data_IF_726007796085
#
_entry.id   IF_726007796085
#
_cell.length_a   1.000
_cell.length_b   1.000
_cell.length_c   1.000
_cell.angle_alpha   90.00
_cell.angle_beta   90.00
_cell.angle_gamma   90.00
#
_symmetry.space_group_name_H-M   'P 1'
#
loop_
_entity.id
_entity.type
_entity.pdbx_description
1 polymer ?
#
# COMPACT_ATOMS: atom_id res chain seq x y z
N UNK A 1 -1.60 -2.12 -19.17
CA UNK A 1 -0.51 -2.30 -18.66
C UNK A 1 -0.80 -3.70 -18.30
N UNK A 2 -1.40 -4.37 -17.27
CA UNK A 2 -2.27 -5.74 -17.29
C UNK A 2 -2.59 -6.51 -18.00
N UNK A 3 -3.21 -5.92 -19.09
CA UNK A 3 -4.01 -6.40 -20.65
C UNK A 3 -2.55 -6.71 -21.11
N UNK A 4 -1.48 -6.02 -21.38
CA UNK A 4 -0.82 -6.51 -22.12
C UNK A 4 0.61 -7.20 -21.27
N UNK A 5 0.02 -8.16 -20.19
CA UNK A 5 1.11 -9.21 -19.50
C UNK A 5 1.82 -8.81 -18.42
N UNK A 6 1.48 -7.35 -17.89
CA UNK A 6 1.89 -7.38 -16.62
C UNK A 6 1.06 -8.44 -15.08
N UNK A 7 2.03 -9.15 -14.62
CA UNK A 7 1.75 -9.54 -13.09
C UNK A 7 0.70 -9.37 -12.06
N UNK A 8 1.28 -7.57 -12.11
CA UNK A 8 0.78 -6.31 -11.01
C UNK A 8 1.56 -5.36 -11.75
N UNK A 9 0.76 -4.03 -11.72
CA UNK A 9 1.01 -2.89 -11.69
C UNK A 9 1.54 -2.03 -10.38
N UNK A 10 2.63 -1.41 -10.57
CA UNK A 10 2.71 -0.22 -8.99
C UNK A 10 3.06 0.88 -9.55
N UNK A 11 1.96 1.98 -9.48
CA UNK A 11 1.85 3.43 -9.58
C UNK A 11 2.91 3.97 -8.64
N UNK A 12 3.39 4.99 -8.35
CA UNK A 12 3.68 6.10 -7.58
C UNK A 12 3.94 7.41 -7.90
N UNK A 13 4.49 8.65 -7.24
CA UNK A 13 3.91 9.88 -7.47
C UNK A 13 2.99 10.95 -6.85
N UNK A 14 1.92 10.74 -6.61
CA UNK A 14 1.22 11.24 -6.00
C UNK A 14 1.56 11.84 -4.81
N UNK A 15 2.60 11.56 -3.65
CA UNK A 15 2.59 11.18 -2.39
C UNK A 15 1.33 11.33 -1.81
N UNK A 16 0.22 10.68 -1.77
CA UNK A 16 -1.02 10.26 -1.59
C UNK A 16 -1.39 8.83 -1.77
N UNK A 17 -2.24 8.34 -0.69
CA UNK A 17 -1.73 6.74 -0.93
C UNK A 17 -3.36 6.97 -1.59
N UNK A 18 -3.40 6.18 -2.73
CA UNK A 18 -4.85 5.79 -3.52
C UNK A 18 -5.08 4.32 -3.24
N UNK A 19 -6.19 4.03 -3.92
CA UNK A 19 -6.92 2.80 -3.97
C UNK A 19 -6.15 1.53 -3.87
N UNK A 20 -6.82 0.55 -3.81
CA UNK A 20 -5.74 -0.96 -4.67
C UNK A 20 -6.97 -1.19 -5.48
N UNK A 21 -6.94 -1.86 -6.58
CA UNK A 21 -7.95 -2.49 -7.24
C UNK A 21 -7.54 -3.96 -7.46
N UNK A 22 -8.38 -4.81 -7.75
CA UNK A 22 -8.19 -6.06 -8.36
C UNK A 22 -9.01 -6.34 -9.17
N UNK A 23 -7.97 -6.54 -10.57
CA UNK A 23 -8.30 -6.39 -12.28
C UNK A 23 -7.82 -7.52 -13.20
N UNK A 24 -8.74 -8.49 -13.34
CA UNK A 24 -7.96 -9.92 -13.87
C UNK A 24 -7.37 -10.46 -13.72
N UNK A 25 -7.78 -10.53 -12.33
CA UNK A 25 -7.05 -11.13 -11.44
C UNK A 25 -5.66 -11.00 -11.03
N UNK A 26 -5.50 -9.75 -11.12
CA UNK A 26 -4.20 -8.79 -10.64
C UNK A 26 -4.36 -7.90 -9.71
N UNK A 27 -3.17 -7.71 -9.02
CA UNK A 27 -3.35 -6.30 -8.23
C UNK A 27 -2.78 -4.70 -9.03
N UNK A 28 -3.40 -3.88 -8.86
CA UNK A 28 -3.10 -2.31 -9.52
C UNK A 28 -2.97 -1.36 -8.15
N UNK A 29 -1.51 -1.29 -7.75
CA UNK A 29 -1.37 -0.42 -6.67
C UNK A 29 -1.21 1.05 -7.62
N UNK A 30 -1.83 2.23 -7.26
CA UNK A 30 -1.89 3.24 -7.99
C UNK A 30 -0.95 4.28 -7.79
N UNK A 31 -0.99 4.41 -5.95
CA UNK A 31 0.30 4.96 -5.25
C UNK A 31 0.09 4.65 -3.35
N UNK A 32 1.60 4.37 -3.09
CA UNK A 32 1.58 3.73 -1.65
C UNK A 32 2.15 5.06 -1.10
N UNK A 33 1.87 6.41 -1.21
CA UNK A 33 2.05 7.73 -1.15
C UNK A 33 3.79 7.49 -0.50
N UNK A 34 4.42 8.44 0.30
CA UNK A 34 5.77 8.37 0.77
C UNK A 34 5.56 7.49 1.90
N UNK A 35 6.60 6.82 2.02
CA UNK A 35 7.22 6.30 3.21
C UNK A 35 8.10 7.05 4.54
N UNK A 36 9.01 7.52 3.68
CA UNK A 36 9.97 8.75 4.60
C UNK A 36 10.05 9.82 4.05
N UNK A 37 10.01 10.66 4.00
CA UNK A 37 9.89 12.41 3.02
C UNK A 37 10.74 12.74 3.52
N UNK A 38 12.25 13.74 3.46
CA UNK A 38 12.55 15.01 3.48
C UNK A 38 11.71 16.05 3.86
N UNK A 39 11.41 15.96 2.65
CA UNK A 39 10.94 17.25 1.58
C UNK A 39 9.95 18.06 2.82
N UNK A 40 9.04 17.44 3.40
CA UNK A 40 7.69 18.09 3.57
C UNK A 40 8.34 17.88 5.29
N UNK A 41 8.26 18.62 6.41
CA UNK A 41 8.38 19.03 8.25
C UNK A 41 7.05 18.81 8.61
N UNK A 42 5.41 19.26 7.97
CA UNK A 42 4.35 18.78 8.14
C UNK A 42 3.46 18.36 7.63
N UNK A 43 3.85 16.77 8.14
CA UNK A 43 2.55 15.87 7.43
C UNK A 43 1.05 15.93 7.84
N UNK A 44 0.16 16.59 7.04
CA UNK A 44 -1.36 16.74 6.97
C UNK A 44 -2.11 15.19 7.05
N UNK A 45 -1.34 14.31 6.44
CA UNK A 45 -1.46 12.59 5.98
C UNK A 45 -0.17 11.75 5.86
N UNK A 46 -0.29 11.58 7.19
CA UNK A 46 1.16 10.47 7.20
C UNK A 46 0.74 8.72 6.64
N UNK A 47 -0.42 9.09 6.34
CA UNK A 47 -0.81 7.43 5.87
C UNK A 47 -0.12 7.07 4.49
N UNK A 48 0.69 5.77 4.77
CA UNK A 48 1.39 4.87 3.78
C UNK A 48 1.10 3.48 3.76
N UNK A 49 1.32 2.51 2.98
CA UNK A 49 1.55 1.11 3.59
C UNK A 49 2.61 0.24 2.58
N UNK A 50 2.53 -0.63 3.36
CA UNK A 50 3.65 -1.91 2.09
C UNK A 50 2.46 -2.62 1.97
N UNK A 51 3.08 -3.20 0.58
CA UNK A 51 2.51 -4.36 -0.36
C UNK A 51 3.41 -5.68 -0.54
N UNK A 52 3.66 -6.53 0.63
CA UNK A 52 3.59 -7.98 0.75
C UNK A 52 2.85 -8.75 -0.52
N UNK A 53 3.63 -8.94 -1.79
CA UNK A 53 3.41 -9.85 -2.52
C UNK A 53 3.75 -11.28 -3.13
N UNK A 54 3.07 -12.12 -2.78
CA UNK A 54 3.48 -13.12 -2.83
C UNK A 54 2.87 -14.29 -4.50
N UNK A 55 3.88 -14.35 -5.29
CA UNK A 55 3.59 -15.33 -6.22
C UNK A 55 3.74 -16.62 -6.46
N UNK A 56 2.75 -17.84 -6.85
CA UNK A 56 2.68 -18.89 -7.00
C UNK A 56 3.52 -19.03 -8.53
N UNK A 57 4.37 -19.73 -9.04
CA UNK A 57 5.26 -19.91 -10.05
C UNK A 57 5.34 -21.33 -10.58
N UNK A 58 4.65 -21.86 -11.91
CA UNK A 58 4.80 -23.13 -12.35
C UNK A 58 5.53 -22.78 -13.94
N UNK A 59 6.57 -24.26 -14.11
CA UNK A 59 6.80 -23.96 -15.44
C UNK A 59 7.61 -22.44 -15.92
N UNK A 60 7.69 -21.42 -15.27
CA UNK A 60 8.31 -20.37 -15.63
C UNK A 60 6.91 -19.36 -15.85
N UNK A 61 5.43 -19.65 -15.17
CA UNK A 61 4.45 -18.67 -15.52
C UNK A 61 4.15 -18.46 -13.96
N UNK A 62 3.23 -17.43 -14.05
CA UNK A 62 2.80 -17.08 -12.37
C UNK A 62 1.11 -17.81 -12.70
N UNK A 63 1.04 -18.47 -11.82
CA UNK A 63 -0.55 -19.20 -11.92
C UNK A 63 -0.54 -18.87 -10.30
N UNK A 64 -0.47 -17.62 -9.39
CA UNK A 64 -1.06 -17.70 -8.53
C UNK A 64 -0.73 -16.31 -7.65
N UNK A 65 -0.99 -15.59 -7.12
CA UNK A 65 -0.79 -14.35 -6.62
C UNK A 65 -1.46 -13.94 -5.31
N UNK A 66 -1.12 -13.19 -4.11
CA UNK A 66 -1.63 -13.07 -3.14
C UNK A 66 -0.83 -11.64 -2.63
N UNK A 67 -1.99 -11.18 -2.24
CA UNK A 67 -1.06 -9.48 -1.31
C UNK A 67 -1.56 -9.30 -0.24
N UNK A 68 -0.82 -8.83 0.65
CA UNK A 68 -1.63 -8.36 2.12
C UNK A 68 -0.60 -7.20 2.19
N UNK A 69 -1.83 -6.27 2.72
CA UNK A 69 -1.09 -4.66 2.83
C UNK A 69 -0.75 -4.56 4.77
N UNK A 70 0.23 -3.84 4.47
CA UNK A 70 0.74 -3.33 5.89
C UNK A 70 0.64 -2.32 6.31
N UNK A 71 -0.41 -1.47 6.68
CA UNK A 71 -0.83 -0.01 6.84
C UNK A 71 0.73 0.68 7.86
N UNK A 72 0.64 1.54 7.65
CA UNK A 72 2.19 2.31 7.90
C UNK A 72 1.54 3.95 8.13
N UNK A 73 2.13 4.89 9.02
CA UNK A 73 2.50 6.71 9.95
C UNK A 73 3.69 6.37 8.97
N UNK A 74 4.18 7.81 8.17
CA UNK A 74 5.40 7.88 7.70
C UNK A 74 5.93 8.26 9.04
N UNK A 75 5.53 8.94 10.39
CA UNK A 75 5.93 9.24 11.51
C UNK A 75 5.09 8.63 12.77
N UNK A 76 6.48 8.61 13.82
CA UNK A 76 6.08 8.10 14.91
C UNK A 76 5.41 9.48 15.93
N UNK A 77 5.32 10.42 15.77
CA UNK A 77 4.63 11.57 16.37
C UNK A 77 3.62 11.98 16.12
N UNK A 78 2.53 12.88 17.08
CA UNK A 78 1.78 13.96 16.58
C UNK A 78 2.84 15.59 15.85
N UNK A 79 3.44 15.66 16.69
CA UNK A 79 4.38 17.16 16.19
C UNK A 79 5.19 17.31 15.19
N UNK A 80 5.46 16.34 14.33
CA UNK A 80 5.76 17.01 12.90
C UNK A 80 6.14 15.60 12.19
N UNK A 81 7.14 15.54 11.35
CA UNK A 81 7.86 14.27 10.59
C UNK A 81 9.13 14.40 11.15
N UNK A 82 9.25 13.27 12.14
CA UNK A 82 10.58 12.59 12.70
C UNK A 82 10.97 11.55 11.78
N UNK A 83 10.62 10.98 10.63
CA UNK A 83 11.28 10.02 9.68
C UNK A 83 11.76 9.08 10.25
N UNK A 84 10.25 8.65 11.12
CA UNK A 84 10.58 7.41 11.53
C UNK A 84 9.20 6.62 11.51
N UNK A 85 9.35 5.69 10.34
CA UNK A 85 8.05 5.27 9.83
C UNK A 85 7.28 4.52 11.14
N UNK A 86 6.33 3.95 11.02
CA UNK A 86 5.89 2.71 12.10
C UNK A 86 4.54 2.53 11.95
N UNK A 87 4.33 1.23 11.84
CA UNK A 87 3.22 0.09 11.33
C UNK A 87 2.09 0.82 12.26
N UNK A 88 0.71 0.61 11.57
CA UNK A 88 -0.64 0.79 12.33
C UNK A 88 -0.86 -0.12 13.09
N UNK A 89 -1.16 -0.25 14.25
CA UNK A 89 -1.92 -1.70 15.37
C UNK A 89 -3.15 -2.10 14.37
N UNK A 90 -3.41 -3.31 14.05
CA UNK A 90 -4.90 -4.02 13.41
C UNK A 90 -5.88 -3.13 14.82
N UNK A 91 -6.68 -3.28 14.07
CA UNK A 91 -8.06 -2.82 14.94
C UNK A 91 -8.08 -1.30 15.64
N UNK A 92 -7.32 -0.28 15.48
CA UNK A 92 -7.07 1.30 15.50
C UNK A 92 -7.70 2.37 14.54
N UNK A 93 -8.23 3.26 14.85
CA UNK A 93 -9.04 4.37 13.61
C UNK A 93 -8.14 4.59 12.72
N UNK A 94 -7.12 5.02 12.61
CA UNK A 94 -5.91 4.84 11.76
C UNK A 94 -5.61 3.86 11.11
N UNK A 95 -5.50 2.58 11.37
CA UNK A 95 -5.51 1.26 10.56
C UNK A 95 -6.82 0.98 9.82
N UNK A 96 -8.10 1.14 10.65
CA UNK A 96 -9.26 1.58 9.71
C UNK A 96 -9.53 2.60 8.98
N UNK A 97 -8.70 3.62 9.03
CA UNK A 97 -8.60 4.53 7.82
C UNK A 97 -7.63 4.28 6.75
N UNK A 98 -6.66 3.94 7.18
CA UNK A 98 -5.93 3.54 5.77
C UNK A 98 -6.63 2.38 4.62
N UNK A 99 -7.33 1.36 5.56
CA UNK A 99 -7.51 0.14 4.93
C UNK A 99 -8.80 0.55 3.94
N UNK A 100 -9.40 1.41 4.74
CA UNK A 100 -10.59 2.31 3.90
C UNK A 100 -10.10 3.03 2.78
N UNK A 101 -9.12 4.24 2.90
CA UNK A 101 -8.53 4.57 1.45
C UNK A 101 -7.73 4.06 0.63
N UNK A 102 -7.83 2.52 0.93
CA UNK A 102 -7.24 1.54 0.04
C UNK A 102 -8.43 1.01 -0.18
N UNK A 103 -9.42 0.94 -0.28
CA UNK A 103 -10.44 0.15 -0.31
C UNK A 103 -10.10 -1.46 -0.25
N UNK A 104 -9.75 -1.75 0.78
CA UNK A 104 -8.65 -3.67 1.12
C UNK A 104 -9.82 -3.52 1.66
N UNK A 105 -10.01 -5.11 1.93
CA UNK A 105 -11.01 -5.42 3.05
C UNK A 105 -9.72 -7.48 3.27
N UNK A 106 -9.32 -7.25 4.26
CA UNK A 106 -8.92 -8.99 4.19
C UNK A 106 -9.81 -10.14 3.76
N UNK A 107 -10.91 -9.53 3.86
CA UNK A 107 -11.92 -10.81 3.23
C UNK A 107 -11.08 -11.45 1.89
N UNK A 108 -10.53 -10.51 1.07
CA UNK A 108 -10.46 -10.55 -0.60
C UNK A 108 -9.13 -11.72 -0.57
N UNK A 109 -9.24 -12.58 0.18
CA UNK A 109 -8.53 -13.94 0.53
C UNK A 109 -8.82 -15.27 -0.04
#
# INVERSE_FOLDING_TARGET
IIDYGADIYVGSHPHRLQPVEFYNGKYIIYSESNFCFGGQPWLSDPDTAIFQCTFSVMDGKVVGNRMECIPFSMRSTSDGNDYCPMPYEKGTEEYDRVMKKLRWSDENE
#
